data_IF_781402985112
#
_entry.id   IF_781402985112
#
_cell.length_a   1.000
_cell.length_b   1.000
_cell.length_c   1.000
_cell.angle_alpha   90.00
_cell.angle_beta   90.00
_cell.angle_gamma   90.00
#
_symmetry.space_group_name_H-M   'P 1'
#
loop_
_entity.id
_entity.type
_entity.pdbx_description
1 polymer ?
#
# COMPACT_ATOMS: atom_id res chain seq x y z
N UNK A 1 20.34 5.29 2.32
CA UNK A 1 18.69 5.42 2.23
C UNK A 1 18.08 5.07 1.53
N UNK A 2 17.88 3.98 0.63
CA UNK A 2 17.50 3.61 -0.61
C UNK A 2 16.20 3.13 -0.36
N UNK A 3 15.02 4.64 -0.14
CA UNK A 3 13.75 4.78 -0.17
C UNK A 3 13.41 4.49 -1.74
N UNK A 4 13.09 3.72 -2.32
CA UNK A 4 12.68 3.45 -4.31
C UNK A 4 11.69 4.21 -3.90
N UNK A 5 11.30 4.77 -5.19
CA UNK A 5 10.24 5.27 -6.12
C UNK A 5 8.63 5.20 -5.49
N UNK A 6 8.75 3.18 -4.76
CA UNK A 6 6.98 3.33 -4.40
C UNK A 6 6.45 2.67 -5.34
N UNK A 7 6.78 2.26 -6.76
CA UNK A 7 6.12 1.94 -7.83
C UNK A 7 6.13 0.28 -7.84
N UNK A 8 6.66 -0.35 -6.93
CA UNK A 8 6.64 -1.56 -6.95
C UNK A 8 7.86 -2.28 -5.26
N UNK A 9 6.91 -3.79 -4.90
CA UNK A 9 7.57 -4.50 -3.79
C UNK A 9 8.87 -3.99 -3.32
N UNK A 10 9.78 -3.95 -4.05
CA UNK A 10 11.45 -3.89 -3.77
C UNK A 10 12.06 -2.24 -3.53
N UNK A 11 10.98 -1.35 -4.00
CA UNK A 11 11.03 0.49 -4.20
C UNK A 11 10.43 0.93 -2.74
N UNK A 12 9.38 -0.13 -2.68
CA UNK A 12 8.48 0.71 -1.32
C UNK A 12 8.75 1.71 -0.46
N UNK A 13 7.98 2.72 -0.27
CA UNK A 13 8.45 3.54 0.92
C UNK A 13 8.25 3.02 2.02
N UNK A 14 9.14 3.15 2.77
CA UNK A 14 8.86 2.80 4.32
C UNK A 14 8.12 3.86 5.34
N UNK A 15 7.38 3.33 5.83
CA UNK A 15 6.19 4.21 6.49
C UNK A 15 6.07 3.69 7.90
N UNK A 16 6.18 4.15 9.27
CA UNK A 16 5.57 3.49 10.37
C UNK A 16 4.27 4.21 10.71
N UNK A 17 3.21 4.74 9.85
CA UNK A 17 1.65 4.66 10.09
C UNK A 17 1.24 5.14 8.64
N UNK A 18 -0.36 4.47 8.90
CA UNK A 18 -0.78 4.99 7.29
C UNK A 18 -1.09 6.50 7.70
N UNK A 19 -0.87 7.15 8.19
CA UNK A 19 -0.86 8.78 8.18
C UNK A 19 -0.02 9.29 7.67
N UNK A 20 1.14 8.60 7.47
CA UNK A 20 2.42 9.06 6.60
C UNK A 20 2.21 8.53 5.34
N UNK A 21 1.60 7.87 5.23
CA UNK A 21 1.29 6.98 3.87
C UNK A 21 0.29 8.19 2.87
N UNK A 22 -0.36 8.26 3.49
CA UNK A 22 -1.70 9.36 2.96
C UNK A 22 -1.30 10.59 2.60
N UNK A 23 -0.37 11.29 3.71
CA UNK A 23 1.24 12.56 3.16
C UNK A 23 1.64 12.50 2.02
N UNK A 24 2.68 11.24 1.88
CA UNK A 24 3.11 11.16 0.51
C UNK A 24 2.30 10.73 -0.56
N UNK A 25 0.76 10.35 -0.31
CA UNK A 25 -0.10 10.45 -1.48
C UNK A 25 -0.61 12.41 -2.08
N UNK A 26 -0.61 13.05 -0.82
CA UNK A 26 -0.56 14.22 -0.84
C UNK A 26 0.31 15.19 -1.64
N UNK A 27 1.67 15.03 -0.83
CA UNK A 27 2.80 15.51 -1.38
C UNK A 27 3.20 15.08 -2.84
N UNK A 28 2.74 13.63 -3.29
CA UNK A 28 2.77 14.15 -4.98
C UNK A 28 1.71 14.33 -5.29
N UNK A 29 1.00 14.45 -5.07
CA UNK A 29 -0.35 15.27 -5.62
C UNK A 29 -1.31 13.82 -5.83
N UNK A 30 -1.05 13.33 -5.38
CA UNK A 30 -2.54 11.55 -5.72
C UNK A 30 -3.63 11.56 -4.95
N UNK A 31 -4.59 11.74 -5.60
CA UNK A 31 -5.50 11.63 -5.04
C UNK A 31 -6.07 9.78 -4.91
N UNK A 32 -5.86 9.59 -3.66
CA UNK A 32 -6.15 8.51 -3.24
C UNK A 32 -7.62 8.15 -3.13
N UNK A 33 -7.31 6.49 -4.28
CA UNK A 33 -9.14 6.23 -4.48
C UNK A 33 -9.94 4.48 -4.34
N UNK A 34 -8.35 4.29 -3.57
CA UNK A 34 -8.60 2.69 -3.29
C UNK A 34 -7.31 2.08 -2.66
N UNK A 35 -7.47 1.29 -1.70
CA UNK A 35 -6.47 1.12 -0.38
C UNK A 35 -6.19 -0.64 -0.70
N UNK A 36 -4.55 -1.68 -0.57
CA UNK A 36 -5.15 -3.06 -1.10
C UNK A 36 -3.93 -3.19 -0.18
N UNK A 37 -3.78 -4.27 0.52
CA UNK A 37 -3.07 -4.74 1.66
C UNK A 37 -2.55 -6.23 0.51
N UNK A 38 -1.26 -6.09 0.09
CA UNK A 38 -0.37 -6.90 -0.56
C UNK A 38 0.93 -7.92 0.37
N UNK A 39 0.47 -9.07 0.00
CA UNK A 39 1.81 -9.96 1.01
C UNK A 39 2.40 -10.55 -0.21
N UNK A 40 3.73 -10.44 -0.26
CA UNK A 40 4.90 -10.58 -0.82
C UNK A 40 6.19 -10.99 -0.60
N UNK A 41 6.46 -12.48 -0.24
CA UNK A 41 7.85 -12.86 -0.10
C UNK A 41 8.15 -12.30 1.71
N UNK A 42 6.78 -12.90 2.14
CA UNK A 42 7.03 -12.91 3.65
C UNK A 42 6.62 -11.63 4.29
N UNK A 43 6.10 -10.75 3.45
CA UNK A 43 6.56 -9.15 4.11
C UNK A 43 5.02 -8.49 3.57
N UNK A 44 4.37 -7.60 4.12
CA UNK A 44 3.24 -7.20 3.57
C UNK A 44 3.57 -5.51 3.47
N UNK A 45 2.84 -5.53 2.01
CA UNK A 45 3.22 -4.02 1.74
C UNK A 45 1.94 -3.41 1.70
N UNK A 46 1.21 -2.52 2.22
CA UNK A 46 -0.08 -1.52 1.54
C UNK A 46 -0.42 -0.75 0.39
N UNK A 47 -0.88 -0.72 -0.33
CA UNK A 47 -0.67 -0.66 -1.97
C UNK A 47 -2.39 0.50 -2.11
N UNK A 48 -1.30 1.72 -2.24
CA UNK A 48 -2.34 3.19 -2.55
C UNK A 48 -2.67 3.43 -3.86
N UNK A 49 -3.76 3.05 -4.21
CA UNK A 49 -3.78 3.36 -5.64
C UNK A 49 -5.26 4.61 -6.22
N UNK A 50 -4.65 5.71 -6.96
CA UNK A 50 -5.23 6.61 -6.87
C UNK A 50 -4.91 7.34 -8.38
N UNK A 51 -5.47 8.87 -8.46
CA UNK A 51 -5.12 9.59 -9.61
C UNK A 51 -4.07 10.47 -9.41
N UNK A 52 -3.52 10.59 -10.35
CA UNK A 52 -2.53 12.11 -10.42
C UNK A 52 -3.55 13.34 -10.81
N UNK A 53 -2.64 15.06 -11.27
CA UNK A 53 -3.33 15.60 -11.45
C UNK A 53 -3.50 15.85 -13.20
N UNK A 54 -3.24 15.08 -14.06
CA UNK A 54 -3.47 14.73 -15.08
C UNK A 54 -4.31 13.45 -15.60
N UNK A 55 -5.17 12.86 -14.22
CA UNK A 55 -6.31 12.29 -13.87
C UNK A 55 -5.62 10.43 -14.43
N UNK A 56 -4.08 10.23 -15.04
CA UNK A 56 -3.44 9.20 -15.04
C UNK A 56 -3.84 8.65 -13.25
N UNK A 57 -3.97 6.63 -13.72
CA UNK A 57 -3.82 5.79 -12.64
C UNK A 57 -2.78 5.86 -11.62
N UNK A 58 -2.36 5.91 -10.40
CA UNK A 58 -0.81 5.80 -9.82
C UNK A 58 -1.36 4.69 -9.04
N UNK A 59 0.04 4.25 -8.51
CA UNK A 59 -0.11 3.18 -7.21
C UNK A 59 1.27 3.22 -6.60
N UNK A 60 1.72 3.16 -5.54
CA UNK A 60 2.47 3.63 -4.52
C UNK A 60 2.47 2.33 -3.43
N UNK A 61 3.82 1.63 -3.53
CA UNK A 61 3.76 0.37 -2.86
C UNK A 61 4.36 1.42 -1.12
N UNK A 62 3.49 1.12 -0.01
CA UNK A 62 4.29 0.86 1.35
C UNK A 62 4.44 0.13 2.03
N UNK A 63 5.76 0.23 2.35
CA UNK A 63 6.19 -1.36 3.46
C UNK A 63 6.14 -1.42 4.77
N UNK A 64 4.61 -1.84 5.15
CA UNK A 64 4.42 -1.78 6.36
C UNK A 64 4.80 -3.10 7.54
N UNK A 65 6.01 -3.90 6.94
CA UNK A 65 6.15 -4.95 7.77
C UNK A 65 6.64 -4.71 8.90
N UNK A 66 7.37 -3.69 9.74
CA UNK A 66 7.69 -2.99 10.54
C UNK A 66 6.69 -3.13 11.88
N UNK A 67 5.31 -2.81 11.83
CA UNK A 67 4.29 -2.45 12.38
C UNK A 67 3.07 -3.69 12.24
N UNK A 68 3.22 -4.27 11.30
CA UNK A 68 2.07 -5.57 11.09
C UNK A 68 2.22 -6.91 11.22
N UNK A 69 3.73 -7.03 12.28
CA UNK A 69 4.07 -8.44 12.76
C UNK A 69 2.59 -8.97 13.92
N UNK A 70 2.16 -8.26 14.56
CA UNK A 70 0.94 -8.95 15.53
C UNK A 70 -0.49 -9.35 14.57
N UNK A 71 -0.44 -9.18 13.10
CA UNK A 71 -1.82 -9.49 12.93
C UNK A 71 -1.93 -10.78 11.82
N UNK A 72 -0.91 -11.69 12.14
CA UNK A 72 -1.50 -13.31 11.53
C UNK A 72 -2.73 -13.75 11.83
N UNK A 73 -3.75 -13.17 12.07
CA UNK A 73 -5.29 -13.72 12.26
C UNK A 73 -6.06 -12.82 11.03
N UNK A 74 -5.38 -12.46 9.69
CA UNK A 74 -6.70 -12.42 8.62
C UNK A 74 -6.80 -13.65 7.76
N UNK A 75 -7.87 -14.48 8.45
CA UNK A 75 -8.27 -15.38 7.21
C UNK A 75 -8.84 -14.75 6.46
N UNK A 76 -8.46 -15.58 4.90
CA UNK A 76 -8.36 -15.08 3.70
C UNK A 76 -10.22 -14.53 3.65
N UNK A 77 -10.87 -13.58 3.55
CA UNK A 77 -12.28 -13.50 3.30
C UNK A 77 -12.92 -14.46 2.32
N UNK A 78 -13.55 -15.76 3.08
CA UNK A 78 -14.14 -16.33 1.60
C UNK A 78 -15.28 -15.90 1.40
N UNK A 79 -15.07 -15.30 0.04
CA UNK A 79 -16.04 -14.78 -0.91
C UNK A 79 -17.03 -16.29 -0.79
N UNK A 80 -17.92 -16.70 -0.57
CA UNK A 80 -19.01 -17.54 -0.81
C UNK A 80 -19.99 -16.96 -2.17
N UNK A 81 -19.09 -17.55 -3.02
CA UNK A 81 -20.25 -17.72 -4.43
C UNK A 81 -21.48 -18.13 -3.86
N UNK A 82 -22.71 -17.34 -4.09
CA UNK A 82 -23.73 -18.16 -3.83
C UNK A 82 -24.13 -18.54 -5.14
N UNK A 83 -24.49 -19.67 -5.08
CA UNK A 83 -24.84 -20.67 -6.08
C UNK A 83 -26.55 -20.32 -6.09
#
# INVERSE_FOLDING_TARGET
MDSGDGKSAKTAYRVHSIREEYMVMRELGYQVSQQALVQEGGRAFDVLSGKNADGKAVSVYFDINDWWIGSTSSKPCSVKKRQ
#
